data_IF_605756972200
#
_entry.id   IF_605756972200
#
_cell.length_a   1.000
_cell.length_b   1.000
_cell.length_c   1.000
_cell.angle_alpha   90.00
_cell.angle_beta   90.00
_cell.angle_gamma   90.00
#
_symmetry.space_group_name_H-M   'P 1'
#
loop_
_entity.id
_entity.type
_entity.pdbx_description
1 polymer ?
#
# COMPACT_ATOMS: atom_id res chain seq x y z
N UNK A 1 13.06 -0.36 4.88
CA UNK A 1 11.40 -0.46 5.67
C UNK A 1 11.30 1.29 4.81
N UNK A 2 10.30 0.85 4.34
CA UNK A 2 9.74 2.03 3.98
C UNK A 2 8.65 2.32 4.42
N UNK A 3 8.66 3.95 5.41
CA UNK A 3 7.74 4.53 5.90
C UNK A 3 7.05 5.50 5.25
N UNK A 4 5.51 5.24 5.23
CA UNK A 4 4.87 6.07 4.89
C UNK A 4 3.83 6.34 5.80
N UNK A 5 3.56 7.88 5.94
CA UNK A 5 2.98 8.62 6.55
C UNK A 5 2.72 8.17 8.15
N UNK A 6 4.41 7.75 8.45
CA UNK A 6 4.95 7.26 9.96
C UNK A 6 4.41 6.33 10.11
N UNK A 7 3.83 5.45 9.18
CA UNK A 7 3.58 4.00 9.27
C UNK A 7 4.79 2.84 8.96
N UNK A 8 5.45 1.87 9.44
CA UNK A 8 5.94 1.35 8.40
C UNK A 8 5.57 0.25 7.52
N UNK A 9 5.99 0.17 6.56
CA UNK A 9 5.21 -0.57 5.35
C UNK A 9 6.08 -1.98 5.30
N UNK A 10 5.77 -3.19 5.59
CA UNK A 10 6.63 -4.25 5.62
C UNK A 10 6.48 -4.84 3.87
N UNK A 11 7.84 -5.08 3.35
CA UNK A 11 8.04 -5.31 2.01
C UNK A 11 8.09 -6.75 1.52
N UNK A 12 7.81 -7.63 2.43
CA UNK A 12 7.59 -9.22 2.00
C UNK A 12 6.21 -8.95 2.00
N UNK A 13 5.26 -8.11 1.85
CA UNK A 13 3.85 -8.14 1.21
C UNK A 13 3.27 -7.28 0.45
N UNK A 14 2.29 -7.92 -0.66
CA UNK A 14 1.90 -7.74 -1.74
C UNK A 14 1.34 -6.16 -1.24
N UNK A 15 1.92 -4.68 -2.55
CA UNK A 15 2.14 -3.29 -1.63
C UNK A 15 0.11 -3.21 -1.74
N UNK A 16 -0.45 -3.72 -2.18
CA UNK A 16 -1.83 -3.16 -2.17
C UNK A 16 -2.45 -3.82 -0.72
N UNK A 17 -1.91 -5.33 0.14
CA UNK A 17 -2.18 -5.49 1.34
C UNK A 17 -1.17 -4.20 2.38
N UNK A 18 -0.18 -3.86 2.09
CA UNK A 18 0.86 -3.01 2.75
C UNK A 18 0.35 -1.56 2.88
N UNK A 19 -0.25 -1.02 2.15
CA UNK A 19 -0.93 0.18 2.38
C UNK A 19 -1.75 0.32 3.24
N UNK A 20 -2.65 -1.07 3.03
CA UNK A 20 -3.81 -1.02 3.89
C UNK A 20 -3.19 -0.69 5.58
N UNK A 21 -2.06 -1.16 6.17
CA UNK A 21 -1.24 -1.28 7.59
C UNK A 21 -1.19 0.66 8.02
N UNK A 22 -1.66 1.62 6.59
CA UNK A 22 -1.69 3.19 7.11
C UNK A 22 -3.71 3.35 7.46
N UNK A 23 -3.67 4.14 8.30
CA UNK A 23 -4.66 4.54 8.78
C UNK A 23 -6.07 4.84 8.16
N UNK A 24 -6.97 4.80 7.63
CA UNK A 24 -8.22 5.42 7.25
C UNK A 24 -7.83 4.93 5.44
N UNK A 25 -6.56 4.06 5.20
CA UNK A 25 -6.59 3.51 3.73
C UNK A 25 -6.86 2.08 3.73
N UNK A 26 -8.51 1.87 2.96
CA UNK A 26 -9.00 0.54 3.14
C UNK A 26 -8.53 0.06 1.73
N UNK A 27 -8.74 -1.26 1.42
CA UNK A 27 -8.66 -2.64 0.49
C UNK A 27 -9.51 -1.34 -0.87
N UNK A 28 -9.74 -0.92 -1.22
CA UNK A 28 -10.27 -0.26 -2.48
C UNK A 28 -9.61 0.86 -2.74
N UNK A 29 -9.39 1.64 -1.30
CA UNK A 29 -8.39 3.24 -1.27
C UNK A 29 -6.97 2.37 -1.99
N UNK A 30 -6.86 1.76 -1.81
CA UNK A 30 -5.28 1.29 -1.82
C UNK A 30 -5.25 0.56 -2.96
N UNK A 31 -6.19 0.07 -3.91
CA UNK A 31 -6.27 -0.55 -5.22
C UNK A 31 -6.41 0.89 -6.37
N UNK A 32 -7.05 2.17 -6.04
CA UNK A 32 -7.37 3.42 -6.27
C UNK A 32 -5.85 4.15 -6.61
N UNK A 33 -5.29 4.04 -5.52
CA UNK A 33 -4.07 4.70 -5.31
C UNK A 33 -3.01 3.92 -5.84
N UNK A 34 -2.86 2.86 -5.70
CA UNK A 34 -1.87 2.50 -6.91
C UNK A 34 -2.81 1.95 -8.59
N UNK A 35 -3.68 2.25 -8.97
CA UNK A 35 -4.26 2.65 -9.94
C UNK A 35 -3.48 4.06 -10.43
N UNK A 36 -3.87 5.04 -9.73
CA UNK A 36 -3.53 5.90 -10.15
C UNK A 36 -1.76 6.34 -10.14
N UNK A 37 -1.33 5.38 -9.30
CA UNK A 37 0.31 5.75 -8.91
C UNK A 37 0.89 4.56 -10.31
N UNK A 38 0.24 3.89 -11.15
CA UNK A 38 0.41 3.26 -12.24
C UNK A 38 1.35 1.86 -11.93
N UNK A 39 1.04 1.25 -10.24
CA UNK A 39 1.82 0.21 -9.60
C UNK A 39 1.12 -0.88 -9.69
N UNK A 40 1.76 -1.99 -10.06
CA UNK A 40 1.17 -3.20 -9.85
C UNK A 40 0.95 -3.73 -8.16
N UNK A 41 -0.43 -4.15 -8.12
CA UNK A 41 -1.28 -4.07 -7.15
C UNK A 41 0.05 -5.29 -6.35
N UNK A 42 0.32 -6.77 -7.00
CA UNK A 42 0.80 -7.87 -7.20
C UNK A 42 2.31 -7.44 -6.86
N UNK A 43 3.22 -6.10 -6.89
CA UNK A 43 4.35 -6.03 -6.42
C UNK A 43 4.49 -6.30 -5.16
N UNK A 44 5.68 -6.83 -4.52
CA UNK A 44 6.20 -6.62 -3.09
C UNK A 44 6.98 -5.76 -2.82
#
# INVERSE_FOLDING_TARGET
MARIAGVDIPRDKRVVVSLTYIYGIGRHTSEEILKAAEIDPSTR
#
